data_IF_901495197769
#
_entry.id   IF_901495197769
#
_cell.length_a   1.000
_cell.length_b   1.000
_cell.length_c   1.000
_cell.angle_alpha   90.00
_cell.angle_beta   90.00
_cell.angle_gamma   90.00
#
_symmetry.space_group_name_H-M   'P 1'
#
loop_
_entity.id
_entity.type
_entity.pdbx_description
1 polymer ?
#
# COMPACT_ATOMS: atom_id res chain seq x y z
N UNK A 1 26.45 -4.13 4.68
CA UNK A 1 25.55 -3.47 4.03
C UNK A 1 24.60 -3.53 4.86
N UNK A 2 23.92 -2.23 5.97
CA UNK A 2 23.01 -2.37 6.88
C UNK A 2 21.67 -2.70 5.95
N UNK A 3 20.95 -3.76 6.23
CA UNK A 3 19.65 -4.46 6.65
C UNK A 3 18.20 -3.41 7.06
N UNK A 4 17.90 -2.62 6.25
CA UNK A 4 16.77 -1.74 6.69
C UNK A 4 15.57 -2.67 7.38
N UNK A 5 15.25 -2.40 8.70
CA UNK A 5 14.56 -3.41 9.62
C UNK A 5 13.15 -3.15 8.88
N UNK A 6 12.28 -4.01 8.59
CA UNK A 6 10.91 -3.69 9.33
C UNK A 6 10.39 -3.41 10.29
N UNK A 7 9.00 -2.39 10.85
CA UNK A 7 8.83 -2.07 11.57
C UNK A 7 7.31 -2.30 11.30
N UNK A 8 6.60 -4.28 11.70
CA UNK A 8 5.27 -3.85 11.41
C UNK A 8 3.99 -3.42 12.25
N UNK A 9 4.33 -2.97 13.32
CA UNK A 9 3.23 -2.28 13.94
C UNK A 9 3.17 -0.78 13.33
N UNK A 10 4.44 -0.40 12.61
CA UNK A 10 3.97 0.90 11.89
C UNK A 10 3.48 1.22 10.22
N UNK A 11 3.91 -0.62 9.85
CA UNK A 11 3.36 -0.84 8.27
C UNK A 11 1.86 -1.19 9.17
N UNK A 12 1.28 -1.70 9.77
CA UNK A 12 0.20 -1.75 10.27
C UNK A 12 -0.89 -0.41 10.17
N UNK A 13 -0.45 0.19 10.89
CA UNK A 13 -0.47 1.93 11.34
C UNK A 13 -0.61 2.73 10.21
N UNK A 14 0.52 2.06 9.32
CA UNK A 14 0.17 3.01 8.08
C UNK A 14 -0.96 2.51 6.86
N UNK A 15 -1.02 1.52 6.85
CA UNK A 15 -2.33 0.26 6.62
C UNK A 15 -3.41 0.86 6.47
N UNK A 16 -3.85 0.90 7.69
CA UNK A 16 -5.03 1.59 8.31
C UNK A 16 -5.69 2.66 8.16
N UNK A 17 -4.03 3.62 8.35
CA UNK A 17 -4.43 5.13 7.58
C UNK A 17 -4.99 5.32 6.23
N UNK A 18 -4.14 4.17 5.65
CA UNK A 18 -4.69 4.78 4.06
C UNK A 18 -5.72 4.05 3.87
N UNK A 19 -6.07 3.20 4.38
CA UNK A 19 -7.96 2.49 4.00
C UNK A 19 -9.05 3.49 4.95
N UNK A 20 -8.93 4.22 5.87
CA UNK A 20 -9.56 5.06 6.11
C UNK A 20 -9.57 6.27 6.05
N UNK A 21 -8.42 7.13 5.11
CA UNK A 21 -8.56 8.10 4.30
C UNK A 21 -9.52 8.00 3.43
N UNK A 22 -10.58 8.99 2.72
CA UNK A 22 -11.28 8.66 1.52
C UNK A 22 -10.38 9.39 0.21
N UNK A 23 -9.35 9.89 0.41
CA UNK A 23 -8.29 10.07 -0.91
C UNK A 23 -7.75 9.19 -0.87
N UNK A 24 -7.43 8.03 0.10
CA UNK A 24 -6.39 7.22 0.05
C UNK A 24 -7.25 6.04 -0.34
N UNK A 25 -8.55 6.01 -0.34
CA UNK A 25 -9.19 4.75 -0.35
C UNK A 25 -9.07 4.68 -1.84
N UNK A 26 -9.61 5.86 -2.16
CA UNK A 26 -9.75 6.14 -3.62
C UNK A 26 -8.72 5.61 -4.39
N UNK A 27 -7.42 6.00 -4.44
CA UNK A 27 -6.58 6.05 -5.21
C UNK A 27 -6.36 4.06 -4.88
N UNK A 28 -6.58 3.85 -3.48
CA UNK A 28 -6.57 2.10 -3.71
C UNK A 28 -7.32 1.31 -4.73
N UNK A 29 -8.71 1.96 -4.84
CA UNK A 29 -9.99 1.11 -5.71
C UNK A 29 -9.15 1.48 -7.24
N UNK A 30 -8.51 2.67 -7.77
CA UNK A 30 -8.16 2.92 -9.06
C UNK A 30 -7.08 1.93 -9.18
N UNK A 31 -6.23 1.85 -8.02
CA UNK A 31 -5.36 0.61 -8.27
C UNK A 31 -5.62 -1.27 -8.51
N UNK A 32 -6.90 -1.24 -7.54
CA UNK A 32 -7.57 -2.87 -7.79
C UNK A 32 -8.45 -3.15 -9.00
N UNK A 33 -8.58 -1.85 -9.45
CA UNK A 33 -9.39 -1.95 -11.14
C UNK A 33 -8.09 -2.28 -12.25
N UNK A 34 -7.43 -1.06 -12.12
CA UNK A 34 -6.10 -1.71 -12.91
C UNK A 34 -5.48 -3.48 -12.79
N UNK A 35 -5.29 -3.60 -11.90
CA UNK A 35 -5.37 -5.37 -11.36
C UNK A 35 -6.24 -5.88 -11.71
N UNK A 36 -7.30 -5.88 -11.46
CA UNK A 36 -8.37 -6.25 -11.98
C UNK A 36 -8.57 -6.51 -13.61
N UNK A 37 -8.72 -5.37 -14.16
CA UNK A 37 -8.07 -5.73 -15.66
C UNK A 37 -7.04 -6.61 -16.53
N UNK A 38 -6.08 -6.46 -15.38
CA UNK A 38 -4.33 -7.57 -15.72
C UNK A 38 -5.37 -8.73 -15.17
N UNK A 39 -5.94 -9.15 -14.10
CA UNK A 39 -6.58 -10.48 -14.34
C UNK A 39 -7.28 -11.23 -15.58
N UNK A 40 -8.11 -9.94 -15.79
CA UNK A 40 -9.22 -10.31 -16.52
C UNK A 40 -8.18 -10.49 -18.56
N UNK A 41 -7.38 -10.10 -18.65
CA UNK A 41 -6.10 -10.53 -19.41
C UNK A 41 -4.81 -11.53 -19.25
N UNK A 42 -5.33 -12.03 -18.03
CA UNK A 42 -4.14 -13.11 -17.48
C UNK A 42 -3.04 -12.38 -17.25
N UNK A 43 -2.53 -11.76 -16.68
CA UNK A 43 -1.58 -10.79 -17.04
C UNK A 43 -1.23 -10.36 -15.51
N UNK A 44 -2.25 -10.83 -14.67
CA UNK A 44 -2.17 -11.11 -12.91
C UNK A 44 -1.03 -11.26 -13.16
N UNK A 45 0.39 -11.04 -12.01
CA UNK A 45 0.95 -12.19 -11.27
C UNK A 45 0.73 -11.26 -9.57
N UNK A 46 0.67 -11.97 -9.10
CA UNK A 46 0.49 -11.97 -7.52
C UNK A 46 1.79 -11.26 -6.80
N UNK A 47 3.00 -12.03 -7.21
CA UNK A 47 4.57 -11.34 -6.32
C UNK A 47 4.20 -10.21 -7.15
N UNK A 48 4.01 -9.43 -8.00
CA UNK A 48 4.20 -7.88 -8.64
C UNK A 48 2.80 -6.97 -7.85
N UNK A 49 2.00 -7.89 -7.56
CA UNK A 49 0.61 -6.95 -7.28
C UNK A 49 1.35 -6.05 -6.22
N UNK A 50 1.95 -6.46 -4.89
CA UNK A 50 2.13 -5.41 -4.07
C UNK A 50 2.78 -3.94 -4.18
N UNK A 51 3.53 -4.07 -5.65
CA UNK A 51 4.32 -2.90 -6.69
C UNK A 51 3.27 -2.47 -6.70
N UNK A 52 2.33 -1.91 -6.97
CA UNK A 52 0.83 -1.61 -7.75
C UNK A 52 0.60 -0.55 -6.69
N UNK A 53 0.57 -0.90 -5.17
CA UNK A 53 0.45 -0.03 -4.07
C UNK A 53 0.93 1.36 -4.00
N UNK A 54 2.29 0.86 -4.48
CA UNK A 54 3.91 1.18 -3.91
C UNK A 54 3.64 3.49 -3.68
N UNK A 55 2.93 3.58 -4.58
CA UNK A 55 2.60 5.28 -4.71
C UNK A 55 1.68 5.75 -4.04
N UNK A 56 0.39 4.56 -3.63
CA UNK A 56 -0.31 5.20 -2.66
C UNK A 56 0.68 4.81 -1.30
N UNK A 57 1.15 3.77 -1.34
CA UNK A 57 1.98 3.98 0.15
C UNK A 57 2.47 4.87 0.53
N UNK A 58 3.30 5.16 -0.22
CA UNK A 58 3.90 6.41 -0.20
C UNK A 58 3.18 8.15 -0.24
N UNK A 59 2.28 7.95 -0.53
CA UNK A 59 1.41 9.10 -0.60
C UNK A 59 1.14 8.97 1.06
N UNK A 60 0.31 8.05 0.97
CA UNK A 60 -0.34 7.23 3.15
C UNK A 60 1.03 7.51 3.94
N UNK A 61 2.35 7.48 3.35
CA UNK A 61 3.36 7.66 4.26
C UNK A 61 3.47 9.50 4.76
N UNK A 62 3.35 9.72 2.96
CA UNK A 62 3.58 11.47 3.38
C UNK A 62 2.10 12.32 3.93
N UNK A 63 1.50 12.09 3.82
CA UNK A 63 0.27 12.75 4.39
C UNK A 63 0.39 12.26 5.95
N UNK A 64 0.45 10.85 6.34
CA UNK A 64 0.30 10.51 7.56
C UNK A 64 1.49 11.51 8.55
N UNK A 65 2.87 11.78 8.10
CA UNK A 65 4.06 12.52 8.44
C UNK A 65 3.02 14.29 8.71
N UNK A 66 2.75 14.63 7.58
CA UNK A 66 2.53 15.89 7.77
C UNK A 66 1.36 16.12 8.71
N UNK A 67 0.30 15.29 8.66
CA UNK A 67 -0.85 15.07 9.79
C UNK A 67 -0.58 15.00 11.06
N UNK A 68 0.25 13.98 11.63
CA UNK A 68 0.77 13.78 12.76
C UNK A 68 2.05 14.62 13.57
N UNK A 69 3.21 15.30 12.29
CA UNK A 69 3.79 16.18 12.16
C UNK A 69 4.90 16.17 13.24
N UNK A 70 5.62 14.66 12.17
CA UNK A 70 7.17 14.50 12.95
C UNK A 70 7.77 14.32 11.91
N UNK A 71 8.85 15.22 11.80
CA UNK A 71 10.13 14.74 10.44
C UNK A 71 9.59 14.43 9.20
N UNK A 72 10.62 13.78 8.11
CA UNK A 72 10.47 13.43 6.96
C UNK A 72 9.35 11.75 7.27
N UNK A 73 8.68 11.35 5.71
CA UNK A 73 8.36 9.99 6.08
C UNK A 73 9.13 9.06 6.13
N UNK A 74 10.46 9.58 5.52
CA UNK A 74 11.20 8.67 5.44
C UNK A 74 11.74 8.42 6.34
N UNK A 75 11.77 9.27 7.73
CA UNK A 75 11.92 9.10 9.19
C UNK A 75 11.27 8.46 10.15
N UNK A 76 9.97 8.34 9.77
CA UNK A 76 8.48 8.05 10.57
C UNK A 76 8.30 6.40 9.68
N UNK A 77 8.14 6.18 8.44
CA UNK A 77 8.17 4.88 7.56
C UNK A 77 9.16 4.85 6.57
N UNK A 78 10.26 4.47 7.17
CA UNK A 78 11.46 3.73 5.91
C UNK A 78 10.37 2.81 4.94
N UNK A 79 12.20 2.45 3.99
CA UNK A 79 11.27 1.66 2.81
C UNK A 79 11.07 0.05 2.72
N UNK A 80 11.48 -0.30 4.05
CA UNK A 80 10.86 -2.00 4.07
C UNK A 80 10.09 -1.53 5.13
N UNK A 81 9.12 -0.90 5.44
CA UNK A 81 7.85 -0.82 6.37
C UNK A 81 6.71 -0.23 5.29
N UNK A 82 6.98 0.58 4.06
CA UNK A 82 6.23 0.89 3.22
C UNK A 82 6.38 -0.73 2.23
N UNK A 83 7.15 -0.82 2.36
CA UNK A 83 7.10 -2.47 1.21
C UNK A 83 6.40 -3.72 1.68
N UNK A 84 6.37 -3.48 3.52
CA UNK A 84 5.47 -4.48 4.00
C UNK A 84 3.93 -4.12 3.95
N UNK A 85 3.59 -2.60 3.91
CA UNK A 85 2.34 -2.04 4.75
C UNK A 85 1.98 -2.54 2.05
N UNK A 86 2.44 -2.55 1.41
CA UNK A 86 1.97 -2.90 -0.14
C UNK A 86 1.83 -4.21 0.13
N UNK A 87 2.34 -4.93 0.82
CA UNK A 87 2.36 -6.34 0.84
C UNK A 87 0.62 -6.95 1.89
N UNK A 88 0.74 -6.08 2.73
CA UNK A 88 -0.45 -6.10 3.37
C UNK A 88 -2.01 -5.60 2.74
N UNK A 89 -1.70 -4.20 1.95
CA UNK A 89 -2.65 -4.13 0.63
C UNK A 89 -3.24 -5.25 -0.37
N UNK A 90 -1.94 -5.85 -1.17
CA UNK A 90 -2.00 -7.28 -1.85
C UNK A 90 -2.89 -8.02 -1.04
N UNK A 91 -2.62 -8.27 0.03
CA UNK A 91 -3.25 -9.72 1.07
C UNK A 91 -4.60 -9.30 0.73
N UNK A 92 -4.56 -8.14 1.48
CA UNK A 92 -6.28 -7.90 2.05
C UNK A 92 -6.97 -7.71 1.00
N UNK A 93 -6.33 -7.33 -0.44
CA UNK A 93 -7.48 -7.08 -1.55
C UNK A 93 -7.18 -7.95 -2.35
N UNK A 94 -6.15 -9.22 -1.91
CA UNK A 94 -6.49 -10.08 -3.38
C UNK A 94 -7.86 -10.68 -3.60
N UNK A 95 -8.58 -11.30 -2.86
CA UNK A 95 -9.62 -11.53 -3.41
C UNK A 95 -10.74 -10.83 -3.89
N UNK A 96 -10.57 -9.71 -3.75
CA UNK A 96 -11.43 -8.23 -4.18
C UNK A 96 -10.90 -8.05 -5.82
N UNK A 97 -9.61 -7.87 -5.72
CA UNK A 97 -8.88 -7.74 -7.30
C UNK A 97 -9.68 -9.10 -7.99
N UNK A 98 -9.51 -10.53 -7.60
CA UNK A 98 -9.82 -11.71 -8.13
C UNK A 98 -11.22 -11.48 -8.66
N UNK A 99 -12.65 -11.02 -7.42
CA UNK A 99 -14.02 -11.17 -8.02
C UNK A 99 -14.12 -9.65 -8.88
N UNK A 100 -13.38 -8.93 -8.92
CA UNK A 100 -13.76 -7.32 -9.08
C UNK A 100 -14.62 -7.05 -8.31
N UNK A 101 -14.58 -7.16 -7.14
CA UNK A 101 -15.37 -6.47 -6.03
C UNK A 101 -14.94 -5.00 -5.42
N UNK A 102 -15.07 -3.95 -5.81
CA UNK A 102 -14.04 -2.58 -5.54
C UNK A 102 -15.42 -1.98 -6.00
#
# INVERSE_FOLDING_TARGET
MKKTICDDIAARELFMYAVNKEALYSEIRSVLKCLYRKAMKGQYIIAKAADAFHYVVKHAAMMYTIEFGSGSYYDTFNRATRQETCRMMEDYFHENIMKGDF
#
